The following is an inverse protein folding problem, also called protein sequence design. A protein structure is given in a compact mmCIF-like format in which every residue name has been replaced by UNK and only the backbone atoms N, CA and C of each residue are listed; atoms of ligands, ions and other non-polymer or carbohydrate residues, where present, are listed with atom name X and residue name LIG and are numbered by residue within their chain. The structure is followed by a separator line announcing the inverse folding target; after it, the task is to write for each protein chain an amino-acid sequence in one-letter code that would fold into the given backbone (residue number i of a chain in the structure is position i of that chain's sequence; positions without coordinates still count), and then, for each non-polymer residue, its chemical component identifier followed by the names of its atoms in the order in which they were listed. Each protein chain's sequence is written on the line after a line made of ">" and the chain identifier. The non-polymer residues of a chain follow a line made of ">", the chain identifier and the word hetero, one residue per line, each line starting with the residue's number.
data_IF_857959034193
#
_entry.id   IF_857959034193
#
_cell.length_a   1.000
_cell.length_b   1.000
_cell.length_c   1.000
_cell.angle_alpha   90.00
_cell.angle_beta   90.00
_cell.angle_gamma   90.00
#
_symmetry.space_group_name_H-M   'P 1'
#
loop_
_entity.id
_entity.type
_entity.pdbx_description
1 polymer ?
#
# COMPACT_ATOMS: atom_id res chain seq x y z
N UNK A 1 6.32 18.20 24.35
CA UNK A 1 5.88 19.48 23.81
C UNK A 1 5.99 19.49 22.26
N UNK A 2 4.84 20.17 21.85
CA UNK A 2 4.71 20.98 21.05
C UNK A 2 5.10 21.89 20.59
N UNK A 3 6.24 22.08 19.69
CA UNK A 3 7.01 23.22 19.22
C UNK A 3 5.82 23.48 17.98
N UNK A 4 4.87 24.49 18.35
CA UNK A 4 4.36 25.20 16.98
C UNK A 4 5.24 25.54 16.11
N UNK A 5 5.28 25.52 15.28
CA UNK A 5 6.36 25.65 14.51
C UNK A 5 5.74 27.38 13.69
N UNK A 6 7.00 28.09 14.32
CA UNK A 6 6.32 29.73 13.81
C UNK A 6 6.05 30.04 12.88
N UNK A 7 6.13 29.41 11.63
CA UNK A 7 5.99 29.73 9.94
C UNK A 7 4.40 28.96 9.56
N UNK A 8 3.77 28.35 10.30
CA UNK A 8 3.00 27.43 10.13
C UNK A 8 1.85 27.97 10.93
N UNK A 9 1.95 28.53 12.06
CA UNK A 9 1.21 29.38 12.31
C UNK A 9 0.81 30.98 11.75
N UNK A 10 1.95 31.23 10.98
CA UNK A 10 1.98 32.57 10.49
C UNK A 10 0.98 32.18 9.29
N UNK A 11 0.98 31.24 8.37
CA UNK A 11 0.66 30.99 7.31
C UNK A 11 -1.08 30.80 7.51
N UNK A 12 -1.28 29.96 8.91
CA UNK A 12 -3.08 29.94 8.80
C UNK A 12 -3.19 31.36 9.37
N UNK A 13 -2.62 32.03 10.40
CA UNK A 13 -3.12 33.75 10.49
C UNK A 13 -3.12 34.72 9.15
N UNK A 14 -2.68 34.82 8.49
CA UNK A 14 -2.61 35.35 7.51
C UNK A 14 -3.80 35.13 6.72
N UNK A 15 -4.11 33.80 6.75
CA UNK A 15 -5.65 33.13 5.93
C UNK A 15 -6.66 33.80 6.75
N UNK A 16 -6.79 33.31 8.01
CA UNK A 16 -8.11 33.85 8.91
C UNK A 16 -8.26 35.37 8.52
N UNK A 17 -7.25 36.33 8.83
CA UNK A 17 -7.02 37.69 8.49
C UNK A 17 -7.54 38.18 6.81
N UNK A 18 -7.27 37.70 5.86
CA UNK A 18 -8.00 38.02 4.36
C UNK A 18 -9.30 37.36 4.22
N UNK A 19 -9.76 36.78 5.48
CA UNK A 19 -11.50 36.63 5.11
C UNK A 19 -12.39 37.67 5.70
N UNK A 20 -11.84 38.01 6.78
CA UNK A 20 -12.18 39.07 7.61
C UNK A 20 -12.35 40.60 7.06
N UNK A 21 -11.18 40.88 5.94
CA UNK A 21 -10.59 42.00 5.65
C UNK A 21 -11.80 42.23 4.20
N UNK A 22 -12.23 41.07 3.59
CA UNK A 22 -13.06 40.78 2.39
C UNK A 22 -14.64 40.96 2.64
N UNK A 23 -15.16 40.36 3.76
CA UNK A 23 -16.49 40.83 4.43
C UNK A 23 -16.55 42.62 4.36
N UNK A 24 -15.96 43.03 4.58
CA UNK A 24 -15.81 44.65 4.53
C UNK A 24 -15.48 45.35 3.27
N UNK A 25 -15.38 44.84 2.45
CA UNK A 25 -15.10 45.37 1.09
C UNK A 25 -15.92 44.78 0.09
N UNK A 26 -17.10 44.88 0.00
CA UNK A 26 -18.28 44.68 -0.85
C UNK A 26 -18.19 43.68 -1.78
N UNK A 27 -17.72 42.69 -1.66
CA UNK A 27 -16.91 41.66 -3.09
C UNK A 27 -18.01 40.70 -3.39
N UNK A 28 -18.30 41.01 -4.59
CA UNK A 28 -19.23 39.80 -5.35
C UNK A 28 -18.81 37.89 -4.86
N UNK A 29 -19.93 37.91 -4.49
CA UNK A 29 -19.94 36.26 -4.08
C UNK A 29 -19.32 35.22 -5.10
N UNK A 30 -19.29 35.41 -6.56
CA UNK A 30 -18.49 34.83 -7.31
C UNK A 30 -16.98 34.86 -7.37
N UNK A 31 -16.48 36.26 -6.93
CA UNK A 31 -15.16 36.38 -6.54
C UNK A 31 -14.70 35.69 -5.02
N UNK A 32 -15.21 36.12 -3.98
CA UNK A 32 -15.48 35.08 -2.76
C UNK A 32 -15.38 33.57 -3.16
N UNK A 33 -15.76 32.85 -3.71
CA UNK A 33 -16.09 31.46 -4.29
C UNK A 33 -14.63 31.06 -5.03
N UNK A 34 -14.01 31.73 -5.91
CA UNK A 34 -12.88 32.14 -6.55
C UNK A 34 -11.99 32.28 -5.82
N UNK A 35 -11.69 32.89 -4.77
CA UNK A 35 -10.60 33.24 -3.88
C UNK A 35 -10.71 31.85 -2.64
N UNK A 36 -12.28 31.85 -2.39
CA UNK A 36 -11.75 30.22 -1.36
C UNK A 36 -11.34 29.07 -1.94
N UNK A 37 -11.49 29.07 -3.50
CA UNK A 37 -11.08 27.93 -4.17
C UNK A 37 -9.65 27.96 -4.31
N UNK A 38 -9.21 29.02 -4.66
CA UNK A 38 -7.70 28.94 -4.28
C UNK A 38 -6.80 28.62 -3.59
N UNK A 39 -7.30 29.02 -2.34
CA UNK A 39 -6.62 29.03 -0.40
C UNK A 39 -7.31 27.50 -0.62
N UNK A 40 -7.79 26.68 -0.70
CA UNK A 40 -8.17 25.14 -0.66
C UNK A 40 -7.12 24.47 -1.70
N UNK A 41 -6.59 24.92 -3.06
CA UNK A 41 -5.90 24.50 -3.40
C UNK A 41 -4.12 24.82 -3.12
N UNK A 42 -4.37 26.20 -2.26
CA UNK A 42 -3.00 26.56 -1.78
C UNK A 42 -2.36 25.77 -0.56
N UNK A 43 -3.67 25.39 0.03
CA UNK A 43 -3.29 24.64 1.64
C UNK A 43 -3.51 23.22 1.10
N UNK A 44 -4.27 22.37 0.21
CA UNK A 44 -3.66 20.75 -0.38
C UNK A 44 -2.39 20.65 -0.47
N UNK A 45 -1.99 21.60 -1.49
CA UNK A 45 -0.36 22.03 -2.23
C UNK A 45 0.70 21.82 -1.03
N UNK A 46 0.39 23.01 -0.30
CA UNK A 46 1.01 22.98 1.14
C UNK A 46 1.42 21.57 2.04
N UNK A 47 0.33 20.83 2.08
CA UNK A 47 0.31 19.25 2.07
C UNK A 47 0.62 18.53 2.18
N UNK A 48 0.65 18.51 0.46
CA UNK A 48 1.39 17.53 0.38
C UNK A 48 3.13 18.06 0.10
N UNK A 49 3.13 18.92 0.23
CA UNK A 49 4.55 19.04 -0.36
C UNK A 49 5.05 18.70 1.53
N UNK A 50 4.39 18.57 2.46
CA UNK A 50 4.92 18.57 3.96
C UNK A 50 4.64 16.52 3.91
N UNK A 51 3.79 15.97 2.99
CA UNK A 51 4.04 14.67 3.10
C UNK A 51 5.00 14.37 2.46
N UNK A 52 5.65 14.96 1.49
CA UNK A 52 6.55 14.22 0.60
C UNK A 52 7.67 14.64 1.12
N UNK A 53 7.65 15.29 2.62
CA UNK A 53 9.12 15.30 3.33
C UNK A 53 9.09 14.86 4.77
N UNK A 54 7.77 14.10 4.50
CA UNK A 54 7.06 12.95 5.77
C UNK A 54 6.92 14.07 7.13
N UNK A 55 6.56 15.11 6.88
CA UNK A 55 5.89 16.07 8.11
C UNK A 55 4.49 15.50 7.96
N UNK A 56 3.90 14.17 8.50
CA UNK A 56 2.54 13.99 8.22
C UNK A 56 1.67 14.96 9.45
N UNK A 57 2.07 14.92 10.17
CA UNK A 57 0.70 15.37 11.71
C UNK A 57 0.79 17.05 11.42
N UNK A 58 1.86 17.74 10.71
CA UNK A 58 1.76 18.81 10.18
C UNK A 58 1.08 19.19 8.77
N UNK A 59 1.10 18.28 8.05
CA UNK A 59 0.40 17.80 6.56
C UNK A 59 -1.50 18.03 7.51
N UNK A 60 -1.65 16.75 8.40
CA UNK A 60 -3.10 16.58 8.76
C UNK A 60 -3.99 17.82 9.50
N UNK A 61 -2.89 18.66 10.10
CA UNK A 61 -3.35 19.82 11.02
C UNK A 61 -4.26 20.62 9.59
N UNK A 62 -3.29 21.14 8.73
CA UNK A 62 -3.94 21.89 7.52
C UNK A 62 -5.24 21.40 6.45
N UNK A 63 -5.01 20.09 6.46
CA UNK A 63 -6.32 19.63 5.99
C UNK A 63 -7.40 19.38 6.63
N UNK A 64 -7.18 19.44 7.80
CA UNK A 64 -8.07 19.12 8.61
C UNK A 64 -8.92 20.30 8.94
N UNK A 65 -8.05 21.60 9.18
CA UNK A 65 -8.41 23.11 9.10
C UNK A 65 -8.76 23.66 7.67
N UNK A 66 -8.51 23.18 6.50
CA UNK A 66 -8.89 23.45 5.25
C UNK A 66 -10.52 22.76 5.26
N UNK A 67 -10.91 21.63 5.78
CA UNK A 67 -12.04 21.12 5.42
C UNK A 67 -12.99 21.71 6.53
N UNK A 68 -12.65 22.70 7.51
CA UNK A 68 -13.55 23.23 7.98
C UNK A 68 -13.89 24.94 7.52
N UNK A 69 -13.54 25.25 6.33
CA UNK A 69 -13.51 26.45 5.41
C UNK A 69 -15.04 25.93 4.24
N UNK A 70 -15.29 24.87 4.39
CA UNK A 70 -16.06 24.64 2.95
C UNK A 70 -17.34 23.36 3.57
N UNK A 71 -18.34 23.43 2.93
CA UNK A 71 -18.99 21.51 2.73
C UNK A 71 -19.03 21.34 2.16
N UNK A 72 -18.78 20.16 2.31
CA UNK A 72 -18.56 18.66 1.36
C UNK A 72 -19.03 18.60 0.29
N UNK A 73 -20.58 19.47 -0.32
CA UNK A 73 -21.43 19.90 -1.46
C UNK A 73 -20.82 21.00 -1.87
N UNK A 74 -20.36 21.71 -0.96
CA UNK A 74 -19.83 23.04 -2.38
C UNK A 74 -18.75 23.14 -2.88
N UNK A 75 -17.32 22.18 -2.50
CA UNK A 75 -16.18 21.62 -2.90
C UNK A 75 -16.24 20.17 -3.00
N UNK A 76 -17.12 18.97 -3.51
CA UNK A 76 -17.04 17.75 -3.44
C UNK A 76 -15.64 17.23 -4.08
N UNK A 77 -15.06 17.87 -4.97
CA UNK A 77 -13.75 17.23 -5.61
C UNK A 77 -12.86 17.09 -4.58
N UNK A 78 -12.42 18.33 -4.00
CA UNK A 78 -11.78 18.83 -3.10
C UNK A 78 -12.10 18.01 -2.14
N UNK A 79 -12.93 18.05 -1.45
CA UNK A 79 -12.84 17.31 -0.15
C UNK A 79 -12.74 16.10 -0.10
N UNK A 80 -13.11 15.13 -1.37
CA UNK A 80 -12.30 13.81 -2.01
C UNK A 80 -10.70 13.51 -2.00
N UNK A 81 -10.17 15.30 -2.56
CA UNK A 81 -8.83 14.95 -2.31
C UNK A 81 -8.20 15.43 -0.93
N UNK A 82 -8.62 15.70 -0.12
CA UNK A 82 -8.35 16.07 1.12
C UNK A 82 -8.28 14.76 2.08
N UNK A 83 -9.63 14.11 2.13
CA UNK A 83 -9.96 12.71 2.12
C UNK A 83 -8.70 11.64 2.10
N UNK A 84 -8.39 11.59 0.72
CA UNK A 84 -7.77 11.15 0.76
C UNK A 84 -5.96 11.45 0.85
N UNK A 85 -5.67 12.78 1.19
CA UNK A 85 -4.68 12.87 1.71
C UNK A 85 -4.23 12.72 2.95
N UNK A 86 -5.17 12.96 3.58
CA UNK A 86 -5.57 12.50 5.25
C UNK A 86 -5.26 10.48 5.31
N UNK A 87 -5.90 10.31 4.51
CA UNK A 87 -5.80 8.34 4.53
C UNK A 87 -4.39 8.46 4.43
N UNK A 88 -3.90 8.88 3.49
CA UNK A 88 -2.11 8.66 3.27
C UNK A 88 -1.35 9.12 4.45
N UNK A 89 -1.54 10.32 5.03
CA UNK A 89 -0.40 10.75 5.67
C UNK A 89 -1.06 9.83 7.29
N UNK A 90 -2.40 9.34 7.60
CA UNK A 90 -2.10 8.58 9.04
C UNK A 90 -1.87 7.04 8.75
N UNK A 91 -1.82 6.87 6.82
CA UNK A 91 -0.86 5.03 6.86
C UNK A 91 0.49 5.19 7.18
N UNK A 92 0.97 6.41 7.25
CA UNK A 92 2.03 7.22 7.01
C UNK A 92 2.57 6.77 8.97
N UNK A 93 1.58 7.42 9.24
CA UNK A 93 1.76 7.75 10.86
C UNK A 93 1.88 5.80 11.54
N UNK A 94 1.08 5.20 10.88
CA UNK A 94 0.52 4.08 11.43
C UNK A 94 1.92 2.65 11.24
N UNK A 95 2.78 3.89 10.73
CA UNK A 95 4.16 3.12 10.47
C UNK A 95 5.20 2.98 11.43
N UNK A 96 4.71 4.19 12.16
CA UNK A 96 5.78 4.53 13.57
C UNK A 96 5.15 4.70 14.70
N UNK A 97 3.95 4.96 14.41
CA UNK A 97 2.93 5.27 16.26
C UNK A 97 1.79 4.97 15.99
N UNK A 98 1.18 4.58 17.08
CA UNK A 98 -0.36 3.92 17.35
C UNK A 98 -0.62 3.26 16.12
N UNK A 99 -0.15 2.72 15.68
CA UNK A 99 -0.09 1.76 14.44
C UNK A 99 -1.54 1.23 14.28
N UNK A 100 -2.50 1.17 14.99
CA UNK A 100 -3.87 0.37 15.21
C UNK A 100 -4.94 1.83 15.04
N UNK A 101 -4.44 2.73 15.47
CA UNK A 101 -5.52 4.07 15.81
C UNK A 101 -5.15 4.74 14.06
N UNK A 102 -3.93 4.88 14.07
CA UNK A 102 -4.08 5.64 12.76
C UNK A 102 -4.05 4.86 11.23
N UNK A 103 -4.43 3.57 11.50
CA UNK A 103 -5.02 2.85 10.32
C UNK A 103 -6.45 2.95 10.39
N UNK A 104 -6.83 3.02 11.29
CA UNK A 104 -8.55 3.43 11.34
C UNK A 104 -9.14 4.16 10.88
N UNK A 105 -8.05 5.83 11.47
CA UNK A 105 -8.33 6.92 10.52
C UNK A 105 -7.88 7.12 9.34
N UNK A 106 -6.92 6.51 8.43
CA UNK A 106 -6.67 6.12 6.97
C UNK A 106 -7.81 5.49 6.49
N UNK A 107 -8.32 4.16 7.09
CA UNK A 107 -9.56 3.54 6.41
C UNK A 107 -10.41 4.81 5.97
N UNK A 108 -11.09 5.05 7.54
CA UNK A 108 -12.20 6.16 7.59
C UNK A 108 -12.25 7.29 6.57
N UNK A 109 -10.64 7.69 5.91
CA UNK A 109 -10.42 9.09 5.12
C UNK A 109 -10.62 8.20 3.89
N UNK A 110 -10.48 7.12 3.40
CA UNK A 110 -9.77 6.57 1.94
C UNK A 110 -11.35 6.33 1.86
N UNK A 111 -12.22 5.64 2.66
CA UNK A 111 -13.65 5.52 2.52
C UNK A 111 -14.33 6.42 2.40
N UNK A 112 -14.27 7.50 3.02
CA UNK A 112 -14.79 9.41 2.68
C UNK A 112 -14.25 9.78 1.32
N UNK A 113 -13.05 9.37 0.97
CA UNK A 113 -12.63 9.46 -0.60
C UNK A 113 -13.56 8.86 -1.24
N UNK A 114 -13.79 7.44 -1.70
CA UNK A 114 -14.70 6.29 -2.28
C UNK A 114 -16.36 7.48 -2.41
N UNK A 115 -16.35 7.96 -1.39
CA UNK A 115 -17.57 8.70 -1.76
C UNK A 115 -17.56 9.56 -2.58
N UNK A 116 -16.88 10.24 -3.21
CA UNK A 116 -16.24 11.11 -3.88
C UNK A 116 -15.77 10.49 -5.28
N UNK A 117 -15.15 10.00 -5.09
CA UNK A 117 -14.11 9.18 -6.49
C UNK A 117 -14.75 7.80 -6.68
N UNK A 118 -15.60 8.25 -7.80
CA UNK A 118 -16.50 6.92 -7.84
C UNK A 118 -15.84 6.40 -9.49
N UNK A 119 -15.86 4.80 -9.75
CA UNK A 119 -15.14 4.23 -11.15
C UNK A 119 -15.59 4.91 -11.85
N UNK A 120 -17.01 5.59 -12.01
CA UNK A 120 -17.53 6.53 -13.63
C UNK A 120 -17.09 7.65 -13.19
N UNK A 121 -16.66 8.52 -12.66
CA UNK A 121 -16.34 10.11 -12.16
C UNK A 121 -14.68 10.63 -11.90
N UNK A 122 -14.09 9.45 -11.06
CA UNK A 122 -12.57 9.51 -11.13
C UNK A 122 -12.37 8.38 -11.44
N UNK A 123 -12.03 7.75 -12.55
CA UNK A 123 -11.83 6.12 -12.27
C UNK A 123 -10.32 6.02 -11.47
N UNK A 124 -9.42 6.86 -12.28
CA UNK A 124 -8.05 6.78 -11.37
C UNK A 124 -7.35 6.94 -10.07
N UNK A 125 -8.38 8.14 -9.51
CA UNK A 125 -8.41 8.59 -8.15
C UNK A 125 -9.26 7.47 -7.21
N UNK A 126 -10.18 7.47 -7.55
CA UNK A 126 -10.88 5.56 -7.35
C UNK A 126 -10.02 4.40 -6.88
N UNK A 127 -9.10 4.07 -8.07
CA UNK A 127 -8.49 3.07 -8.01
C UNK A 127 -6.94 3.80 -7.24
N UNK A 128 -6.61 4.41 -7.56
CA UNK A 128 -5.40 4.77 -6.40
C UNK A 128 -6.10 4.74 -4.30
N UNK A 129 -7.16 5.25 -4.70
CA UNK A 129 -7.63 5.18 -3.31
C UNK A 129 -8.00 3.80 -2.81
N UNK A 130 -8.82 2.67 -3.98
CA UNK A 130 -9.11 1.67 -3.41
C UNK A 130 -7.36 1.16 -3.23
N UNK A 131 -6.53 0.74 -4.19
CA UNK A 131 -5.07 -0.01 -3.89
C UNK A 131 -4.37 1.00 -2.03
N UNK A 132 -5.05 2.29 -2.13
CA UNK A 132 -4.41 2.54 -0.57
C UNK A 132 -5.24 2.17 0.49
N UNK A 133 -6.55 1.62 0.01
CA UNK A 133 -7.27 1.47 1.25
C UNK A 133 -7.35 -0.55 1.42
N UNK A 134 -7.00 -1.00 0.10
CA UNK A 134 -6.18 -1.87 0.35
C UNK A 134 -4.93 -2.62 1.50
N UNK A 135 -3.78 -1.17 1.16
CA UNK A 135 -2.70 -1.32 2.44
C UNK A 135 -3.04 -1.10 3.23
N UNK A 136 -3.91 -0.35 3.77
CA UNK A 136 -4.47 0.15 5.16
C UNK A 136 -5.33 -1.50 5.86
N UNK A 137 -6.09 -2.05 4.89
CA UNK A 137 -6.68 -3.23 6.02
C UNK A 137 -5.72 -3.77 6.01
N UNK A 138 -4.58 -4.43 4.89
CA UNK A 138 -3.18 -5.37 5.47
C UNK A 138 -2.99 -5.06 6.38
N UNK A 139 -2.14 -3.83 6.67
CA UNK A 139 -1.48 -3.21 7.95
C UNK A 139 -2.77 -3.75 9.15
N UNK A 140 -4.35 -3.33 9.13
CA UNK A 140 -4.90 -3.71 9.83
C UNK A 140 -5.19 -5.67 10.30
N UNK A 141 -4.75 -5.93 9.58
CA UNK A 141 -4.47 -7.49 9.58
C UNK A 141 -3.78 -8.18 10.07
N UNK A 142 -2.74 -7.39 10.11
CA UNK A 142 -1.51 -7.53 10.88
C UNK A 142 -1.93 -7.26 12.65
N UNK A 143 -2.50 -5.82 12.89
CA UNK A 143 -2.81 -6.07 14.26
C UNK A 143 -4.34 -6.93 14.61
N UNK A 144 -5.43 -7.00 14.03
CA UNK A 144 -6.17 -7.87 14.61
C UNK A 144 -7.15 -8.25 13.53
N UNK A 145 -8.53 -9.29 13.58
CA UNK A 145 -9.30 -9.58 12.80
C UNK A 145 -8.46 -9.97 11.15
N UNK A 146 -7.62 -10.78 11.10
CA UNK A 146 -6.80 -10.81 10.57
C UNK A 146 -7.80 -11.71 8.83
N UNK A 147 -8.56 -12.65 9.41
CA UNK A 147 -9.01 -13.50 7.85
C UNK A 147 -9.87 -12.32 7.11
N UNK A 148 -10.94 -11.36 8.12
CA UNK A 148 -11.76 -10.13 7.81
C UNK A 148 -10.91 -9.03 7.25
N UNK A 149 -9.97 -8.88 7.54
CA UNK A 149 -9.11 -7.56 6.82
C UNK A 149 -8.17 -8.07 6.03
N UNK A 150 -7.98 -9.05 5.59
CA UNK A 150 -6.83 -9.89 4.67
C UNK A 150 -8.59 -9.51 3.41
N UNK A 151 -9.43 -10.64 3.39
CA UNK A 151 -10.60 -10.44 2.65
C UNK A 151 -10.71 -9.17 1.85
N UNK A 152 -11.12 -7.77 3.19
CA UNK A 152 -10.92 -6.55 2.47
C UNK A 152 -10.06 -6.10 2.08
N UNK A 153 -8.62 -6.15 2.26
CA UNK A 153 -7.60 -5.78 1.09
C UNK A 153 -7.80 -6.21 0.18
N UNK A 154 -7.96 -7.61 -0.04
CA UNK A 154 -7.52 -8.42 -1.78
C UNK A 154 -9.43 -7.59 -2.42
N UNK A 155 -10.41 -7.71 -1.54
CA UNK A 155 -12.17 -6.41 -2.61
C UNK A 155 -11.59 -5.47 -3.30
N UNK A 156 -10.72 -4.51 -2.36
CA UNK A 156 -9.92 -3.47 -2.71
C UNK A 156 -8.71 -3.45 -3.53
N UNK A 157 -8.26 -4.32 -3.57
CA UNK A 157 -7.32 -4.26 -4.58
C UNK A 157 -7.63 -5.04 -5.80
N UNK A 158 -8.59 -5.80 -5.94
CA UNK A 158 -9.61 -6.48 -7.37
C UNK A 158 -10.30 -5.14 -7.50
N UNK A 159 -10.68 -4.57 -6.78
CA UNK A 159 -11.27 -3.04 -7.55
C UNK A 159 -10.71 -2.26 -8.06
N UNK A 160 -9.21 -1.86 -7.56
CA UNK A 160 -8.26 -1.26 -8.31
C UNK A 160 -7.93 -1.58 -9.70
N UNK A 161 -7.86 -3.07 -9.69
CA UNK A 161 -7.41 -3.75 -11.13
C UNK A 161 -8.62 -3.59 -11.79
N UNK A 162 -9.60 -3.48 -11.42
CA UNK A 162 -10.79 -3.14 -12.64
C UNK A 162 -10.32 -1.81 -13.48
N UNK A 163 -9.83 -1.04 -13.13
CA UNK A 163 -9.04 0.30 -13.83
C UNK A 163 -7.57 0.11 -13.81
N UNK A 164 -7.01 -0.44 -13.21
CA UNK A 164 -5.07 -0.21 -13.44
C UNK A 164 -5.31 -2.08 -14.63
N UNK A 165 -5.00 -1.68 -15.96
CA UNK A 165 -4.87 -2.46 -16.24
C UNK A 165 -3.12 -2.69 -17.19
N UNK A 166 -2.43 -3.82 -17.66
CA UNK A 166 -1.37 -3.89 -18.55
C UNK A 166 -1.62 -2.68 -19.69
N UNK A 167 -2.92 -2.69 -20.57
CA UNK A 167 -2.63 -1.80 -21.52
C UNK A 167 -2.65 -0.21 -20.83
N UNK A 168 -3.30 0.49 -19.69
CA UNK A 168 -3.23 1.47 -19.81
C UNK A 168 -2.64 1.98 -18.23
N UNK A 169 -1.86 1.22 -17.66
CA UNK A 169 -1.46 1.73 -15.99
C UNK A 169 -0.36 0.38 -15.63
N UNK A 170 0.45 -0.35 -16.60
CA UNK A 170 0.79 -1.32 -16.18
C UNK A 170 2.11 -1.28 -14.93
N UNK A 171 2.35 0.14 -14.65
CA UNK A 171 3.26 0.01 -13.06
C UNK A 171 2.41 0.21 -12.15
N UNK A 172 1.29 0.53 -11.97
CA UNK A 172 0.33 0.21 -10.79
C UNK A 172 -0.37 -0.82 -11.23
N UNK A 173 -0.84 -1.74 -12.03
CA UNK A 173 -1.16 -3.00 -12.40
C UNK A 173 -0.09 -3.83 -11.46
N UNK A 174 1.03 -3.61 -11.80
CA UNK A 174 1.95 -4.65 -11.28
C UNK A 174 2.32 -4.64 -10.15
N UNK A 175 2.10 -3.04 -9.38
CA UNK A 175 2.41 -2.79 -8.01
C UNK A 175 1.21 -3.04 -7.29
N UNK A 176 -0.32 -3.46 -7.57
CA UNK A 176 -1.66 -3.89 -6.98
C UNK A 176 -1.40 -4.92 -6.85
N UNK A 177 -0.95 -5.60 -8.04
CA UNK A 177 -0.73 -7.22 -7.99
C UNK A 177 0.79 -7.92 -6.84
N UNK A 178 1.31 -7.06 -7.06
CA UNK A 178 2.40 -7.69 -5.77
C UNK A 178 1.37 -7.25 -4.61
N UNK A 179 0.46 -6.31 -4.48
CA UNK A 179 0.08 -6.22 -2.72
C UNK A 179 -1.48 -7.21 -2.86
N UNK A 180 -2.04 -7.49 -3.69
CA UNK A 180 -2.80 -8.83 -3.84
C UNK A 180 -2.37 -9.80 -3.54
N UNK A 181 -1.20 -10.07 -3.67
CA UNK A 181 -0.34 -11.25 -3.89
C UNK A 181 -0.10 -11.48 -2.54
N UNK A 182 0.29 -10.46 -1.78
CA UNK A 182 0.53 -10.45 -0.18
C UNK A 182 -0.79 -10.39 0.14
N UNK A 183 -2.01 -10.01 0.20
CA UNK A 183 -3.41 -10.48 1.07
C UNK A 183 -3.42 -11.81 0.58
N UNK A 184 -3.26 -12.60 -0.46
CA UNK A 184 -3.50 -14.07 -0.35
C UNK A 184 -2.42 -14.98 0.46
N UNK A 185 -1.29 -14.40 0.15
CA UNK A 185 -0.48 -14.82 1.69
C UNK A 185 -0.90 -14.65 2.95
N UNK A 186 -1.36 -13.39 3.62
CA UNK A 186 -2.03 -13.54 4.49
C UNK A 186 -3.30 -13.69 4.91
N UNK A 187 -3.78 -14.07 3.83
CA UNK A 187 -5.01 -15.35 4.20
C UNK A 187 -4.90 -16.38 3.94
N UNK A 188 -3.96 -17.02 3.39
CA UNK A 188 -3.52 -18.52 3.37
C UNK A 188 -3.15 -19.01 4.58
N UNK A 189 -2.56 -18.22 5.67
CA UNK A 189 -1.71 -18.33 7.02
C UNK A 189 -3.20 -18.74 7.83
N UNK A 190 -4.46 -18.41 7.53
CA UNK A 190 -5.46 -18.40 8.28
C UNK A 190 -6.78 -19.44 7.00
N UNK A 191 -6.76 -19.56 6.31
CA UNK A 191 -7.71 -20.23 5.76
C UNK A 191 -7.47 -20.69 4.51
N UNK A 192 -7.80 -21.63 3.90
CA UNK A 192 -7.50 -22.27 2.64
C UNK A 192 -6.11 -22.45 2.13
N UNK A 193 -5.08 -22.49 2.93
CA UNK A 193 -3.59 -22.38 2.33
C UNK A 193 -3.58 -22.39 0.92
N UNK A 194 -3.74 -23.69 0.67
CA UNK A 194 -3.12 -24.06 -0.53
C UNK A 194 -3.56 -23.36 -2.22
N UNK A 195 -5.11 -22.63 -1.90
CA UNK A 195 -5.72 -22.38 -3.23
C UNK A 195 -5.47 -20.53 -2.42
N UNK A 196 -5.29 -19.82 -1.54
CA UNK A 196 -5.21 -18.60 -1.34
C UNK A 196 -3.14 -18.48 -1.82
N UNK A 197 -2.19 -19.69 -1.26
CA UNK A 197 -1.00 -19.31 -1.88
C UNK A 197 -1.13 -19.68 -3.39
N UNK A 198 -1.85 -20.67 -4.41
CA UNK A 198 -1.87 -20.73 -5.78
C UNK A 198 -2.20 -19.26 -6.42
N UNK A 199 -3.26 -18.35 -5.59
CA UNK A 199 -3.94 -16.68 -6.28
C UNK A 199 -2.58 -15.60 -5.56
N UNK A 200 -1.75 -16.03 -5.00
CA UNK A 200 -0.70 -15.22 -4.72
C UNK A 200 0.15 -15.48 -6.04
N UNK A 201 0.80 -16.43 -5.87
CA UNK A 201 1.62 -16.83 -6.84
C UNK A 201 1.16 -16.29 -8.05
N UNK A 202 0.39 -16.53 -8.76
CA UNK A 202 -0.35 -15.73 -10.22
C UNK A 202 -0.41 -14.37 -10.15
N UNK A 203 -0.74 -13.45 -8.79
CA UNK A 203 -0.78 -12.09 -8.94
C UNK A 203 0.59 -11.85 -8.81
N UNK A 204 1.90 -12.62 -8.20
CA UNK A 204 3.29 -11.85 -8.26
C UNK A 204 4.01 -12.64 -9.80
N UNK A 205 2.96 -13.12 -10.59
CA UNK A 205 3.61 -13.73 -11.59
C UNK A 205 2.99 -12.85 -12.64
N UNK A 206 1.96 -12.29 -12.47
CA UNK A 206 1.44 -11.07 -13.24
C UNK A 206 2.01 -9.63 -13.35
N UNK A 207 2.69 -9.62 -12.00
CA UNK A 207 3.25 -8.20 -11.77
C UNK A 207 4.88 -8.52 -12.48
N UNK A 208 5.24 -9.75 -12.17
CA UNK A 208 6.65 -10.09 -13.18
C UNK A 208 6.15 -10.02 -14.73
N UNK A 209 5.58 -9.65 -15.25
CA UNK A 209 4.85 -9.51 -16.74
C UNK A 209 5.46 -8.07 -16.57
N UNK A 210 5.67 -7.61 -16.22
CA UNK A 210 5.55 -6.15 -15.80
C UNK A 210 7.56 -5.72 -15.67
N UNK A 211 7.51 -6.11 -14.29
CA UNK A 211 8.97 -5.67 -13.83
C UNK A 211 9.53 -6.77 -14.24
N UNK A 212 10.48 -6.64 -15.35
CA UNK A 212 11.52 -7.36 -15.61
C UNK A 212 12.47 -6.81 -15.06
N UNK A 213 13.81 -7.65 -14.89
CA UNK A 213 15.42 -7.21 -14.43
C UNK A 213 15.81 -6.07 -15.39
N UNK A 214 15.93 -5.78 -16.29
CA UNK A 214 16.12 -4.57 -17.16
C UNK A 214 15.08 -3.03 -16.95
N UNK A 215 13.81 -3.24 -16.87
CA UNK A 215 13.12 -1.94 -16.24
C UNK A 215 12.83 -1.76 -15.42
N UNK A 216 13.11 -2.75 -14.12
CA UNK A 216 12.55 -2.63 -12.96
C UNK A 216 12.76 -3.31 -11.97
N UNK A 217 14.41 -3.58 -11.97
CA UNK A 217 15.36 -4.51 -11.13
C UNK A 217 15.06 -4.59 -9.86
N UNK A 218 14.41 -3.66 -9.54
CA UNK A 218 14.28 -3.08 -7.71
C UNK A 218 12.92 -3.69 -7.39
N UNK A 219 11.84 -3.86 -8.18
CA UNK A 219 10.80 -4.08 -8.16
C UNK A 219 10.28 -5.81 -8.56
N UNK A 220 11.06 -6.43 -9.53
CA UNK A 220 11.76 -7.40 -9.69
C UNK A 220 12.20 -8.40 -8.81
N UNK A 221 13.12 -7.78 -8.19
CA UNK A 221 13.91 -8.43 -6.76
C UNK A 221 12.82 -8.30 -6.02
N UNK A 222 11.68 -7.98 -5.31
CA UNK A 222 11.14 -7.66 -4.42
C UNK A 222 9.61 -8.42 -4.62
N UNK A 223 9.40 -8.62 -6.06
CA UNK A 223 8.52 -9.78 -6.42
C UNK A 223 8.40 -11.32 -6.57
N UNK A 224 10.44 -10.83 -7.01
CA UNK A 224 10.61 -12.42 -7.38
C UNK A 224 10.99 -13.13 -5.28
N UNK A 225 11.27 -12.46 -4.54
CA UNK A 225 11.71 -13.17 -3.04
C UNK A 225 10.16 -12.84 -2.58
N UNK A 226 9.30 -12.43 -2.94
CA UNK A 226 7.85 -12.76 -2.60
C UNK A 226 7.25 -13.96 -2.88
N UNK A 227 7.66 -14.33 -4.43
CA UNK A 227 6.81 -15.68 -5.32
C UNK A 227 7.90 -16.96 -4.43
N UNK A 228 9.08 -16.52 -4.19
CA UNK A 228 9.92 -17.41 -3.07
C UNK A 228 9.07 -18.05 -2.40
N UNK A 229 8.84 -16.99 -1.41
CA UNK A 229 7.91 -17.23 -0.57
C UNK A 229 6.57 -17.90 -0.65
N UNK A 230 5.84 -17.45 -1.22
CA UNK A 230 4.69 -18.33 -1.70
C UNK A 230 4.83 -19.44 -1.90
N UNK A 231 6.19 -19.94 -2.69
CA UNK A 231 6.54 -21.24 -2.91
C UNK A 231 6.65 -22.07 -1.93
N UNK A 232 7.05 -22.00 -0.79
CA UNK A 232 7.60 -22.13 0.24
C UNK A 232 6.49 -22.21 1.12
N UNK A 233 5.52 -21.23 1.30
CA UNK A 233 3.85 -21.41 1.91
C UNK A 233 3.46 -22.96 0.81
N UNK A 234 3.60 -22.94 -0.14
CA UNK A 234 3.07 -23.76 -1.09
C UNK A 234 3.63 -25.38 -0.52
N UNK A 235 5.11 -25.25 -0.72
CA UNK A 235 5.80 -26.76 -0.40
C UNK A 235 4.98 -27.21 0.92
N UNK A 236 4.97 -26.60 2.57
CA UNK A 236 4.13 -27.18 3.18
C UNK A 236 2.71 -28.06 3.09
N UNK A 237 2.08 -27.76 1.97
CA UNK A 237 0.90 -28.47 1.40
C UNK A 237 1.04 -29.37 0.58
N UNK A 238 1.67 -29.11 -0.78
CA UNK A 238 2.07 -29.43 -2.02
C UNK A 238 3.20 -29.64 -2.63
N UNK A 239 3.70 -30.83 -2.87
CA UNK A 239 4.54 -31.01 -4.03
C UNK A 239 6.24 -30.25 -3.91
N UNK A 240 6.41 -30.75 -2.27
CA UNK A 240 7.32 -29.93 -1.25
C UNK A 240 8.53 -29.67 -1.87
N UNK A 241 8.95 -30.67 -2.62
CA UNK A 241 10.61 -30.68 -3.68
C UNK A 241 10.49 -29.71 -4.85
N UNK A 242 9.54 -29.80 -5.48
CA UNK A 242 9.24 -28.73 -6.67
C UNK A 242 9.06 -27.60 -6.29
N UNK A 243 8.03 -27.12 -5.49
CA UNK A 243 8.15 -26.06 -4.78
C UNK A 243 9.45 -25.63 -4.23
N UNK A 244 9.81 -26.25 -3.09
CA UNK A 244 10.94 -25.03 -2.63
C UNK A 244 12.10 -25.04 -3.49
N UNK A 245 12.33 -25.98 -5.16
CA UNK A 245 12.98 -25.48 -5.98
C UNK A 245 12.52 -24.46 -6.61
N UNK A 246 12.04 -23.91 -6.95
CA UNK A 246 10.95 -22.65 -7.59
C UNK A 246 11.02 -22.22 -6.50
N UNK A 247 10.73 -21.69 -5.30
CA UNK A 247 11.47 -20.73 -3.87
C UNK A 247 13.15 -20.38 -4.34
N UNK A 248 13.73 -21.36 -4.70
CA UNK A 248 15.27 -21.07 -4.61
C UNK A 248 15.93 -19.99 -5.88
N UNK A 249 15.22 -20.82 -6.63
CA UNK A 249 15.46 -20.30 -8.12
C UNK A 249 14.82 -18.78 -8.08
N UNK A 250 13.37 -18.15 -7.45
CA UNK A 250 13.25 -16.64 -7.10
C UNK A 250 13.98 -16.41 -6.22
N UNK A 251 14.41 -16.83 -4.99
CA UNK A 251 15.64 -15.97 -4.16
C UNK A 251 16.67 -16.07 -5.01
N UNK A 252 17.02 -16.70 -5.80
CA UNK A 252 18.43 -16.66 -6.52
C UNK A 252 18.31 -15.09 -7.45
N UNK A 253 17.35 -15.46 -8.47
CA UNK A 253 16.56 -14.45 -9.03
C UNK A 253 16.67 -12.80 -8.44
N UNK A 254 16.39 -12.65 -7.04
CA UNK A 254 16.10 -11.66 -6.56
C UNK A 254 17.75 -11.64 -6.13
N UNK A 255 18.38 -12.33 -5.49
CA UNK A 255 19.89 -11.73 -5.54
C UNK A 255 20.79 -11.31 -6.05
N UNK A 256 20.52 -11.33 -7.78
CA UNK A 256 21.50 -10.89 -8.86
C UNK A 256 21.08 -9.33 -8.74
N UNK A 257 19.93 -8.58 -7.61
CA UNK A 257 19.47 -7.31 -7.26
C UNK A 257 20.04 -6.55 -6.35
N UNK A 258 19.75 -7.68 -5.43
CA UNK A 258 19.70 -7.19 -4.01
C UNK A 258 21.15 -8.11 -3.41
N UNK A 259 22.26 -7.23 -3.82
CA UNK A 259 23.46 -7.32 -3.55
C UNK A 259 23.78 -6.39 -2.48
N UNK A 260 25.13 -6.89 -1.18
CA UNK A 260 25.18 -6.25 0.38
C UNK A 260 25.70 -5.18 0.05
N UNK A 261 26.15 -4.40 -1.17
CA UNK A 261 27.13 -3.27 -1.20
C UNK A 261 25.31 -2.42 -1.60
N UNK A 262 24.54 -2.85 -2.50
CA UNK A 262 23.49 -1.63 -2.99
C UNK A 262 22.18 -2.06 -1.93
N UNK A 263 21.71 -3.06 -1.12
CA UNK A 263 20.70 -3.49 -0.89
C UNK A 263 20.64 -4.32 0.69
N UNK A 264 21.90 -4.27 1.73
CA UNK A 264 22.20 -4.80 2.54
C UNK A 264 21.23 -5.80 3.61
N UNK A 265 20.27 -4.97 3.90
CA UNK A 265 19.13 -5.58 4.40
C UNK A 265 18.18 -6.58 3.79
N UNK A 266 17.62 -5.99 2.52
CA UNK A 266 17.29 -7.15 1.69
C UNK A 266 17.71 -8.07 1.25
N UNK A 267 19.36 -8.01 1.20
CA UNK A 267 19.81 -9.01 0.81
C UNK A 267 19.85 -9.90 1.91
N UNK A 268 20.53 -9.26 3.27
CA UNK A 268 20.29 -10.82 4.51
C UNK A 268 18.51 -11.18 4.62
N UNK A 269 17.81 -9.98 4.31
CA UNK A 269 16.56 -11.17 4.28
C UNK A 269 16.10 -12.36 3.44
N UNK A 270 17.08 -12.08 2.49
CA UNK A 270 16.91 -12.86 0.61
C UNK A 270 17.43 -14.01 1.52
N UNK A 271 18.82 -13.82 1.63
CA UNK A 271 19.79 -14.90 1.91
C UNK A 271 19.19 -15.78 3.35
N UNK A 272 18.60 -15.12 3.90
CA UNK A 272 17.89 -16.04 5.10
C UNK A 272 16.80 -16.77 4.23
N UNK A 273 15.94 -16.59 3.49
CA UNK A 273 15.13 -17.28 3.00
C UNK A 273 15.27 -17.99 2.28
N UNK A 274 16.50 -18.47 1.27
CA UNK A 274 17.44 -18.80 0.79
C UNK A 274 18.08 -20.06 1.80
N UNK A 275 18.78 -20.07 2.85
CA UNK A 275 18.97 -20.53 3.45
C UNK A 275 17.85 -21.82 4.01
N UNK A 276 16.81 -21.17 4.51
CA UNK A 276 15.43 -22.08 4.75
C UNK A 276 15.53 -23.16 3.99
N UNK A 277 14.83 -22.29 2.80
CA UNK A 277 14.73 -22.82 1.44
C UNK A 277 15.75 -24.49 1.40
N UNK A 278 17.02 -24.26 1.04
CA UNK A 278 17.96 -24.92 1.04
C UNK A 278 17.93 -26.09 2.16
N UNK A 279 17.64 -25.70 3.62
CA UNK A 279 17.42 -26.73 4.62
C UNK A 279 16.15 -27.69 4.24
N UNK A 280 14.83 -27.18 4.12
CA UNK A 280 13.97 -28.18 4.25
C UNK A 280 14.15 -29.01 2.89
N UNK A 281 14.85 -28.65 1.51
CA UNK A 281 15.32 -29.42 0.59
C UNK A 281 16.06 -30.71 1.38
N UNK A 282 17.00 -30.13 2.00
CA UNK A 282 18.15 -31.13 2.70
C UNK A 282 17.67 -32.24 3.10
N UNK A 283 16.62 -32.27 4.21
CA UNK A 283 15.38 -32.74 4.95
C UNK A 283 14.83 -33.59 4.47
N UNK A 284 14.18 -32.92 3.04
CA UNK A 284 13.17 -34.12 2.55
C UNK A 284 13.94 -34.88 1.72
N UNK A 285 15.03 -34.67 0.93
CA UNK A 285 15.72 -35.82 0.69
C UNK A 285 16.44 -36.84 1.69
N UNK A 286 16.97 -36.63 3.03
CA UNK A 286 17.10 -37.56 3.95
C UNK A 286 16.05 -38.23 4.30
N UNK A 287 14.43 -37.38 4.15
CA UNK A 287 13.21 -38.27 5.02
C UNK A 287 13.00 -39.26 3.25
N UNK A 288 13.21 -39.08 2.27
CA UNK A 288 13.03 -39.60 0.98
C UNK A 288 13.50 -40.85 1.05
N UNK A 289 15.24 -41.07 1.62
CA UNK A 289 16.54 -41.66 1.44
C UNK A 289 15.92 -43.03 3.09
N UNK A 290 15.41 -42.32 3.91
CA UNK A 290 15.36 -43.24 5.26
C UNK A 290 13.61 -43.77 4.80
N UNK A 291 12.56 -43.36 4.06
CA UNK A 291 11.58 -44.38 3.60
C UNK A 291 11.79 -45.38 2.30
N UNK A 292 12.58 -45.08 1.55
CA UNK A 292 13.12 -46.33 0.72
C UNK A 292 13.84 -47.18 1.08
N UNK A 293 14.33 -47.01 2.13
CA UNK A 293 15.20 -48.43 3.24
C UNK A 293 14.50 -49.05 3.99
N UNK A 294 13.19 -48.68 4.14
CA UNK A 294 12.44 -49.61 5.42
C UNK A 294 12.10 -50.34 4.44
N UNK A 295 12.07 -51.67 4.99
CA UNK A 295 11.57 -53.27 4.04
C UNK A 295 10.40 -52.97 3.96
N UNK A 296 9.87 -53.49 2.71
CA UNK A 296 8.98 -53.35 2.34
C UNK A 296 7.78 -54.69 2.74
N UNK A 297 6.68 -54.77 4.00
CA UNK A 297 6.43 -56.04 4.54
C UNK A 297 5.28 -56.41 3.51
#
# INVERSE_FOLDING_TARGET
>A
MRRDNPWVIAIVAVIVTIILGLIVSGIDEHKEEELLKSQIDSSVQNAETLLNIGLNEEAITILEDTLKLFSRKQFSEKYGRIKYDLGYAFSNLALFDKKEENVERAIGAYEAALEIYTIEKYPVDYAMTQNNLGIAYKTLAEVREKEENAKRAIGAYEAALEIYTIAKYPVDYAMTQINLGTAYRTLAEVREKEENTKRAIKAFEAALKIYTIEKYPVNYAVTQNNLGNAYITLAEVREKEENVKRAIGAYEAALEIRTIEKYPVDYAQTQNNLEIAYSILAENKNLSKTVSNLPVF
#
